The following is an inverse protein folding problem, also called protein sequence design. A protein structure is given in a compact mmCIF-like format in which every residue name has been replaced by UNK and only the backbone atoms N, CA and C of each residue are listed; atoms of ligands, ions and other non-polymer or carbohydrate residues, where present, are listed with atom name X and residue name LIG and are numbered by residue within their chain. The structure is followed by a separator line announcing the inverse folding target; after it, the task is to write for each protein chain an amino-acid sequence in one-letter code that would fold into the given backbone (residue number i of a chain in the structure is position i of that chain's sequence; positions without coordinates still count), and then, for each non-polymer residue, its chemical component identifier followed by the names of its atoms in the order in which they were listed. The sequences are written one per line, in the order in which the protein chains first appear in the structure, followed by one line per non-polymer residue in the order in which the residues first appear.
data_IF_332139889998
#
_entry.id   IF_332139889998
#
_cell.length_a   1.000
_cell.length_b   1.000
_cell.length_c   1.000
_cell.angle_alpha   90.00
_cell.angle_beta   90.00
_cell.angle_gamma   90.00
#
_symmetry.space_group_name_H-M   'P 1'
#
loop_
_entity.id
_entity.type
_entity.pdbx_description
1 polymer ?
#
# COMPACT_ATOMS: atom_id res chain seq x y z
N UNK A 1 15.55 -6.68 11.99
CA UNK A 1 16.27 -8.46 11.55
C UNK A 1 15.17 -9.17 11.27
N UNK A 2 14.04 -9.77 12.46
CA UNK A 2 12.65 -10.61 12.21
C UNK A 2 12.17 -11.11 11.38
N UNK A 3 11.86 -9.88 10.47
CA UNK A 3 10.84 -9.61 9.16
C UNK A 3 11.59 -10.24 7.72
N UNK A 4 13.21 -9.70 7.73
CA UNK A 4 14.21 -9.66 6.69
C UNK A 4 14.02 -11.60 6.70
N UNK A 5 14.57 -12.00 7.86
CA UNK A 5 14.39 -13.61 8.08
C UNK A 5 13.29 -14.39 7.96
N UNK A 6 12.15 -13.45 8.70
CA UNK A 6 11.15 -14.59 7.82
C UNK A 6 10.60 -14.77 6.48
N UNK A 7 11.01 -13.44 5.79
CA UNK A 7 10.56 -13.76 4.39
C UNK A 7 12.28 -14.13 3.84
N UNK A 8 13.19 -13.99 3.96
CA UNK A 8 14.52 -14.96 3.54
C UNK A 8 14.18 -16.66 3.55
N UNK A 9 13.21 -16.81 4.59
CA UNK A 9 13.05 -18.50 4.69
C UNK A 9 11.53 -18.73 4.08
N UNK A 10 10.92 -17.75 3.02
CA UNK A 10 9.85 -17.93 2.31
C UNK A 10 10.40 -17.91 1.13
N UNK A 11 11.79 -17.72 0.59
CA UNK A 11 12.61 -18.02 -0.59
C UNK A 11 12.36 -16.41 -1.03
N UNK A 12 12.22 -15.69 -0.33
CA UNK A 12 12.81 -13.90 -0.99
C UNK A 12 13.99 -14.03 -0.91
N UNK A 13 14.80 -12.86 -1.72
CA UNK A 13 16.15 -12.15 -1.32
C UNK A 13 16.30 -11.75 -0.38
N UNK A 14 17.64 -11.44 0.31
CA UNK A 14 17.41 -10.49 1.40
C UNK A 14 17.63 -9.27 1.23
N UNK A 15 17.36 -8.47 -0.24
CA UNK A 15 17.17 -7.60 -0.47
C UNK A 15 15.74 -7.54 -0.43
N UNK A 16 14.81 -7.74 -0.87
CA UNK A 16 13.09 -7.76 -0.99
C UNK A 16 12.63 -7.14 0.00
N UNK A 17 12.74 -7.02 1.58
CA UNK A 17 12.05 -6.21 2.50
C UNK A 17 12.70 -4.81 2.11
N UNK A 18 14.04 -4.69 2.04
CA UNK A 18 14.58 -3.43 2.35
C UNK A 18 14.10 -2.77 1.05
N UNK A 19 13.80 -3.18 -0.51
CA UNK A 19 13.20 -2.65 -1.19
C UNK A 19 11.95 -2.36 -1.03
N UNK A 20 11.15 -3.31 -0.87
CA UNK A 20 9.66 -2.98 -0.41
C UNK A 20 9.47 -2.12 0.21
N UNK A 21 10.30 -2.08 1.79
CA UNK A 21 10.11 -0.62 2.75
C UNK A 21 10.58 0.77 2.03
N UNK A 22 11.35 0.97 1.28
CA UNK A 22 12.01 1.85 0.56
C UNK A 22 10.97 2.55 -0.69
N UNK A 23 10.77 1.78 -1.51
CA UNK A 23 9.32 1.53 -2.14
C UNK A 23 7.86 2.14 -2.17
N UNK A 24 7.75 1.71 -0.65
CA UNK A 24 6.59 1.94 0.21
C UNK A 24 6.90 3.34 0.73
N UNK A 25 7.69 3.77 1.59
CA UNK A 25 8.11 5.30 1.97
C UNK A 25 8.13 5.82 0.92
N UNK A 26 9.14 5.90 -0.37
CA UNK A 26 8.90 7.07 -1.28
C UNK A 26 6.94 6.96 -2.06
N UNK A 27 6.66 5.64 -1.81
CA UNK A 27 5.41 6.25 -2.12
C UNK A 27 4.34 7.14 -1.18
N UNK A 28 4.55 7.10 -0.15
CA UNK A 28 3.84 7.53 1.00
C UNK A 28 4.22 9.06 0.87
N UNK A 29 5.40 9.14 0.96
CA UNK A 29 6.68 10.53 1.06
C UNK A 29 5.92 11.29 0.01
N UNK A 30 5.86 10.63 -1.52
CA UNK A 30 5.10 11.61 -2.45
C UNK A 30 4.10 11.86 -1.99
N UNK A 31 3.14 10.49 -1.89
CA UNK A 31 1.39 10.81 -1.65
C UNK A 31 1.20 11.83 -0.64
N UNK A 32 2.02 12.03 0.55
CA UNK A 32 1.34 12.84 1.48
C UNK A 32 2.38 14.97 0.76
N UNK A 33 3.17 14.36 0.05
CA UNK A 33 3.32 15.91 -0.67
C UNK A 33 2.70 16.51 -2.26
N UNK A 34 2.16 15.56 -2.08
CA UNK A 34 0.28 15.77 -2.87
C UNK A 34 -0.84 16.16 -2.46
N UNK A 35 -0.68 15.78 -1.26
CA UNK A 35 -1.53 16.74 -0.56
C UNK A 35 -2.39 17.76 -0.67
N UNK A 36 -1.51 18.95 -0.40
CA UNK A 36 -1.84 19.86 -0.61
C UNK A 36 -2.31 20.37 -2.15
N UNK A 37 -1.88 19.76 -2.95
CA UNK A 37 -2.15 20.10 -4.36
C UNK A 37 -3.79 19.48 -4.29
N UNK A 38 -3.92 18.55 -3.70
CA UNK A 38 -6.07 17.95 -3.68
C UNK A 38 -6.51 19.21 -3.18
N UNK A 39 -6.02 19.25 -1.67
CA UNK A 39 -6.58 20.47 -0.89
C UNK A 39 -6.79 21.58 -1.92
N UNK A 40 -6.53 22.05 -2.49
CA UNK A 40 -6.04 23.25 -3.18
C UNK A 40 -6.61 23.19 -4.79
N UNK A 41 -6.68 22.05 -5.68
CA UNK A 41 -7.27 22.39 -6.92
C UNK A 41 -8.37 21.26 -6.64
N UNK A 42 -8.83 20.52 -5.73
CA UNK A 42 -10.59 19.67 -5.65
C UNK A 42 -10.99 19.89 -4.40
N UNK A 43 -10.48 20.47 -3.40
CA UNK A 43 -11.13 21.03 -2.34
C UNK A 43 -11.31 22.89 -2.38
N UNK A 44 -11.20 23.54 -3.00
CA UNK A 44 -10.53 25.06 -3.39
C UNK A 44 -9.97 25.55 -2.49
N UNK A 45 -9.05 25.07 -1.59
CA UNK A 45 -8.63 25.37 0.03
C UNK A 45 -7.18 26.28 -0.30
N UNK A 46 -7.23 27.93 -0.19
CA UNK A 46 -6.21 28.81 -0.44
C UNK A 46 -5.28 28.27 0.20
N UNK A 47 -3.87 27.83 -0.17
CA UNK A 47 -3.23 26.88 0.99
C UNK A 47 -1.47 28.00 0.34
N UNK A 48 -0.62 28.21 1.51
CA UNK A 48 0.27 29.34 0.86
C UNK A 48 1.30 28.55 0.63
N UNK A 49 1.40 27.20 0.11
CA UNK A 49 2.10 26.84 -0.74
C UNK A 49 1.58 24.90 -1.10
N UNK A 50 2.00 24.81 -2.38
CA UNK A 50 1.92 23.38 -2.45
C UNK A 50 2.47 23.26 -3.92
N UNK A 51 2.91 21.68 -4.27
CA UNK A 51 4.18 21.53 -5.09
C UNK A 51 3.52 22.11 -7.05
N UNK A 52 4.26 22.78 -7.25
CA UNK A 52 3.68 23.35 -8.79
C UNK A 52 4.52 23.16 -9.66
N UNK A 53 4.49 23.44 -11.21
CA UNK A 53 5.82 23.47 -11.96
C UNK A 53 6.76 22.11 -12.43
N UNK A 54 7.99 22.22 -12.17
CA UNK A 54 8.56 20.93 -11.98
C UNK A 54 8.36 20.02 -11.26
N UNK A 55 8.33 20.77 -9.84
CA UNK A 55 8.19 19.86 -8.54
C UNK A 55 6.88 18.80 -8.90
N UNK A 56 5.82 19.44 -8.93
CA UNK A 56 4.64 18.84 -9.08
C UNK A 56 4.83 17.52 -10.12
N UNK A 57 5.43 17.76 -11.58
CA UNK A 57 5.72 16.69 -12.25
C UNK A 57 7.09 15.75 -11.40
N UNK A 58 7.68 16.01 -11.21
CA UNK A 58 8.69 15.21 -10.78
C UNK A 58 7.78 14.45 -9.36
N UNK A 59 7.16 15.05 -8.48
CA UNK A 59 6.49 14.67 -7.33
C UNK A 59 5.50 13.00 -7.64
N UNK A 60 4.59 13.45 -8.67
CA UNK A 60 3.78 12.60 -9.72
C UNK A 60 4.27 11.96 -10.03
N UNK A 61 5.44 12.22 -10.99
CA UNK A 61 6.10 10.79 -11.47
C UNK A 61 6.49 9.88 -10.98
N UNK A 62 6.72 10.24 -9.42
CA UNK A 62 7.90 9.08 -8.70
C UNK A 62 6.81 8.41 -7.80
N UNK A 63 5.82 9.55 -7.86
CA UNK A 63 4.50 8.50 -6.89
C UNK A 63 4.20 7.54 -7.63
N UNK A 64 3.69 7.64 -9.29
CA UNK A 64 3.27 6.59 -9.91
C UNK A 64 3.77 5.49 -10.24
N UNK A 65 4.85 5.63 -10.56
CA UNK A 65 6.33 4.61 -11.10
C UNK A 65 6.65 3.91 -9.68
N UNK A 66 6.72 4.24 -8.31
CA UNK A 66 6.52 4.04 -7.18
C UNK A 66 5.15 2.94 -6.83
N UNK A 67 4.26 3.55 -7.13
CA UNK A 67 2.74 2.61 -7.12
C UNK A 67 3.26 1.16 -8.07
N UNK A 68 3.25 1.66 -9.37
CA UNK A 68 3.68 0.38 -10.55
C UNK A 68 4.67 -0.85 -9.49
N UNK A 69 5.78 0.37 -9.10
CA UNK A 69 7.04 -0.85 -8.35
C UNK A 69 6.08 -1.31 -7.50
N UNK A 70 5.38 -0.78 -6.41
CA UNK A 70 4.72 -1.54 -5.24
C UNK A 70 3.60 -2.67 -5.80
N UNK A 71 2.97 -2.33 -6.74
CA UNK A 71 2.25 -3.82 -7.47
C UNK A 71 2.91 -4.84 -7.63
N UNK A 72 4.06 -4.93 -8.32
CA UNK A 72 4.57 -5.63 -8.87
C UNK A 72 5.67 -6.32 -7.78
N UNK A 73 6.02 -5.84 -6.72
CA UNK A 73 6.47 -6.39 -5.29
C UNK A 73 5.37 -7.28 -4.77
N UNK A 74 3.95 -6.63 -4.85
CA UNK A 74 2.80 -7.34 -4.18
C UNK A 74 2.48 -8.81 -5.01
N UNK A 75 2.75 -8.70 -6.09
CA UNK A 75 2.43 -9.68 -7.17
C UNK A 75 3.27 -10.99 -6.35
N UNK A 76 4.18 -10.58 -6.44
CA UNK A 76 5.33 -11.48 -5.64
C UNK A 76 4.80 -12.18 -4.21
N UNK A 77 4.42 -10.90 -3.29
CA UNK A 77 4.09 -11.13 -2.28
C UNK A 77 2.69 -12.25 -1.98
N UNK A 78 1.84 -11.79 -3.02
CA UNK A 78 0.94 -12.51 -3.26
C UNK A 78 0.90 -13.97 -2.85
N UNK A 79 2.08 -14.47 -3.93
CA UNK A 79 2.08 -15.70 -4.55
C UNK A 79 2.78 -16.69 -3.89
N UNK A 80 3.44 -16.19 -3.02
CA UNK A 80 4.44 -16.55 -1.75
C UNK A 80 4.04 -16.47 -0.61
N UNK A 81 3.51 -15.27 0.20
CA UNK A 81 3.30 -14.95 1.76
C UNK A 81 2.04 -15.05 1.32
N UNK A 82 1.08 -14.57 0.57
CA UNK A 82 -0.71 -14.77 1.35
C UNK A 82 -1.10 -16.21 1.00
N UNK A 83 -0.40 -16.60 -0.25
CA UNK A 83 -0.63 -18.17 -0.13
C UNK A 83 -0.65 -18.93 0.73
N UNK A 84 0.77 -18.88 1.45
CA UNK A 84 0.78 -20.02 1.84
C UNK A 84 0.41 -19.26 3.64
N UNK A 85 0.01 -18.03 4.19
CA UNK A 85 -0.71 -17.70 5.16
C UNK A 85 -1.99 -18.34 4.85
N UNK A 86 -2.81 -18.41 4.02
CA UNK A 86 -3.92 -18.37 3.65
C UNK A 86 -4.18 -20.41 4.07
N UNK A 87 -3.25 -21.29 3.50
CA UNK A 87 -2.71 -22.65 3.78
C UNK A 87 -2.89 -22.80 4.90
N UNK A 88 -2.05 -22.24 5.88
CA UNK A 88 -1.50 -22.50 7.12
C UNK A 88 -3.51 -21.70 7.86
N UNK A 89 -3.98 -21.25 7.52
CA UNK A 89 -5.63 -20.30 8.03
C UNK A 89 -4.97 -19.09 9.24
N UNK A 90 -3.72 -18.61 8.45
CA UNK A 90 -3.09 -17.60 9.35
C UNK A 90 -3.73 -15.93 8.93
N UNK A 91 -3.22 -14.96 9.70
CA UNK A 91 -4.28 -13.70 9.74
C UNK A 91 -5.09 -13.94 8.28
N UNK A 92 -5.91 -14.32 7.87
CA UNK A 92 -6.61 -14.19 6.33
C UNK A 92 -7.51 -13.14 6.39
N UNK A 93 -8.33 -12.57 7.34
CA UNK A 93 -8.97 -11.50 7.68
C UNK A 93 -8.08 -10.13 7.59
N UNK A 94 -6.86 -9.65 8.02
CA UNK A 94 -5.66 -8.95 7.92
C UNK A 94 -5.33 -8.90 6.63
N UNK A 95 -5.15 -9.87 6.15
CA UNK A 95 -4.17 -9.78 4.71
C UNK A 95 -5.34 -10.03 3.80
N UNK A 96 -6.47 -10.33 3.87
CA UNK A 96 -7.61 -9.91 2.82
C UNK A 96 -8.07 -8.14 2.85
N UNK A 97 -8.22 -7.98 4.12
CA UNK A 97 -8.16 -6.56 4.25
C UNK A 97 -7.29 -5.72 3.51
N UNK A 98 -5.98 -5.81 4.01
CA UNK A 98 -5.10 -5.05 3.54
C UNK A 98 -5.04 -5.48 1.84
N UNK A 99 -4.69 -6.29 1.72
CA UNK A 99 -5.25 -6.53 0.02
C UNK A 99 -6.55 -5.88 -0.82
N UNK A 100 -7.44 -5.94 -0.13
CA UNK A 100 -8.65 -5.11 -0.63
C UNK A 100 -8.36 -3.62 -0.57
N UNK A 101 -7.50 -3.43 0.58
CA UNK A 101 -7.12 -1.84 0.77
C UNK A 101 -6.11 -1.22 -0.19
N UNK A 102 -5.45 -1.95 -0.83
CA UNK A 102 -4.39 -1.84 -2.04
C UNK A 102 -5.16 -1.96 -3.47
N UNK A 103 -6.17 -3.02 -3.75
CA UNK A 103 -6.72 -2.92 -5.26
C UNK A 103 -7.67 -2.06 -5.22
N UNK A 104 -8.52 -1.73 -4.22
CA UNK A 104 -8.93 0.09 -4.10
C UNK A 104 -8.30 0.77 -4.15
N UNK A 105 -7.09 1.20 -3.78
CA UNK A 105 -5.66 2.24 -4.42
C UNK A 105 -5.77 2.04 -5.84
N UNK A 106 -5.12 0.81 -5.87
CA UNK A 106 -4.90 0.63 -7.43
C UNK A 106 -6.32 1.55 -8.74
N UNK A 107 -7.50 0.92 -8.01
CA UNK A 107 -8.66 1.39 -9.62
C UNK A 107 -8.96 2.51 -8.53
N UNK A 108 -8.63 3.55 -7.68
CA UNK A 108 -8.50 5.08 -7.53
C UNK A 108 -7.76 5.51 -8.56
N UNK A 109 -6.53 4.75 -8.07
CA UNK A 109 -5.38 6.14 -9.14
C UNK A 109 -5.87 5.61 -10.47
N UNK A 110 -6.19 4.15 -11.04
CA UNK A 110 -7.04 4.34 -12.52
C UNK A 110 -7.90 5.61 -13.00
N UNK A 111 -8.65 5.49 -11.82
CA UNK A 111 -9.84 6.58 -12.39
C UNK A 111 -9.39 7.87 -12.07
N UNK A 112 -8.33 8.35 -11.12
CA UNK A 112 -7.14 9.63 -11.73
C UNK A 112 -7.14 9.72 -12.85
N UNK A 113 -6.28 8.94 -12.81
CA UNK A 113 -5.37 9.16 -14.23
C UNK A 113 -6.11 9.23 -15.83
N UNK A 114 -7.42 8.11 -15.89
CA UNK A 114 -8.31 8.26 -17.17
C UNK A 114 -9.95 8.64 -17.08
N UNK A 115 -10.36 8.85 -16.03
CA UNK A 115 -11.67 9.46 -16.18
C UNK A 115 -11.52 10.36 -16.73
N UNK A 116 -12.73 10.81 -17.65
CA UNK A 116 -12.98 11.88 -18.36
C UNK A 116 -14.20 12.82 -17.46
N UNK A 117 -15.03 12.10 -16.90
CA UNK A 117 -15.66 12.92 -15.51
C UNK A 117 -15.18 13.39 -14.26
N UNK A 118 -15.00 15.02 -14.28
CA UNK A 118 -14.61 15.59 -13.04
C UNK A 118 -14.94 14.98 -11.78
N UNK A 119 -16.32 15.09 -11.41
CA UNK A 119 -16.74 14.50 -10.17
C UNK A 119 -16.47 13.01 -10.17
N UNK A 120 -16.39 12.29 -11.00
CA UNK A 120 -15.77 11.07 -11.09
C UNK A 120 -14.28 11.20 -9.95
N UNK A 121 -13.06 11.81 -10.63
CA UNK A 121 -11.91 12.49 -10.36
C UNK A 121 -11.97 12.64 -9.34
N UNK A 122 -12.50 14.03 -8.92
CA UNK A 122 -12.67 14.71 -7.49
C UNK A 122 -12.85 13.56 -6.31
N UNK A 123 -13.90 12.99 -6.69
CA UNK A 123 -14.32 11.76 -5.29
C UNK A 123 -13.10 10.50 -5.44
N UNK A 124 -12.54 10.26 -6.78
CA UNK A 124 -11.32 9.01 -6.68
C UNK A 124 -10.25 9.64 -6.08
N UNK A 125 -9.99 11.04 -5.88
CA UNK A 125 -8.79 11.63 -5.19
C UNK A 125 -9.07 11.80 -4.12
N UNK A 126 -10.05 11.77 -3.19
CA UNK A 126 -10.32 12.11 -1.67
C UNK A 126 -10.42 10.40 -1.29
N UNK A 127 -10.91 9.65 -1.81
CA UNK A 127 -11.02 8.32 -1.64
C UNK A 127 -9.50 7.44 -1.26
N UNK A 128 -8.82 7.56 -2.72
CA UNK A 128 -7.40 7.88 -2.61
C UNK A 128 -6.63 7.75 -1.61
N UNK A 129 -6.40 9.46 -1.87
CA UNK A 129 -5.81 9.82 -0.09
C UNK A 129 -6.28 8.95 1.13
N UNK A 130 -7.40 9.53 1.01
CA UNK A 130 -7.92 8.35 2.66
C UNK A 130 -7.51 6.92 2.77
N UNK A 131 -8.03 6.10 1.25
CA UNK A 131 -6.86 5.18 1.81
C UNK A 131 -5.37 4.83 1.88
N UNK A 132 -4.94 5.73 1.28
CA UNK A 132 -3.54 6.17 0.89
C UNK A 132 -3.14 6.54 2.93
N UNK A 133 -3.46 7.10 3.45
CA UNK A 133 -3.25 7.46 4.91
C UNK A 133 -3.19 5.94 5.71
N UNK A 134 -4.48 5.82 5.20
CA UNK A 134 -5.04 3.97 6.07
C UNK A 134 -4.61 3.05 5.90
N UNK A 135 -3.47 2.97 4.84
CA UNK A 135 -2.64 1.93 4.21
C UNK A 135 -1.45 1.34 4.94
N UNK A 136 -1.05 2.65 5.78
CA UNK A 136 0.29 1.98 6.69
C UNK A 136 0.06 1.70 8.04
N UNK A 137 -1.31 2.11 8.43
CA UNK A 137 -1.95 1.74 9.67
C UNK A 137 -1.92 0.07 9.82
N UNK A 138 -2.97 0.02 8.57
CA UNK A 138 -3.36 -1.28 8.38
C UNK A 138 -1.87 -1.98 7.90
N UNK A 139 -0.89 -1.92 7.24
CA UNK A 139 0.17 -2.82 7.14
C UNK A 139 1.18 -3.39 8.60
N UNK A 140 0.94 -1.70 9.19
CA UNK A 140 1.42 -1.80 10.13
C UNK A 140 0.77 -2.99 11.39
N UNK A 141 -0.42 -2.78 11.47
CA UNK A 141 -1.08 -3.58 12.44
C UNK A 141 -1.13 -5.30 11.70
N UNK A 142 -1.26 -5.33 10.75
CA UNK A 142 -0.84 -6.66 9.88
C UNK A 142 0.53 -6.98 10.76
N UNK A 143 1.67 -6.71 10.52
CA UNK A 143 2.93 -7.10 10.47
C UNK A 143 3.01 -7.20 12.42
N UNK A 144 2.52 -6.36 12.97
CA UNK A 144 2.50 -6.80 14.75
C UNK A 144 1.62 -7.69 14.81
N UNK A 145 0.64 -8.66 14.58
CA UNK A 145 -0.41 -9.19 15.22
C UNK A 145 0.37 -10.34 15.42
N UNK A 146 0.52 -11.39 16.46
CA UNK A 146 1.14 -12.15 16.33
C UNK A 146 0.02 -13.12 16.57
N UNK A 147 0.20 -14.55 15.76
CA UNK A 147 -1.22 -15.61 15.73
C UNK A 147 -0.35 -16.48 16.93
N UNK A 148 -1.57 -16.61 17.66
CA UNK A 148 -1.26 -17.73 18.76
C UNK A 148 -2.06 -18.98 17.99
N UNK A 149 -0.90 -19.46 16.88
CA UNK A 149 -1.30 -21.08 17.09
C UNK A 149 -1.76 -21.20 17.97
N UNK A 150 -2.72 -21.63 17.98
CA UNK A 150 -3.70 -22.82 19.03
C UNK A 150 -3.26 -24.39 18.65
N UNK A 151 -1.91 -24.00 19.31
CA UNK A 151 -1.59 -25.95 19.38
C UNK A 151 -3.26 -26.45 19.73
N UNK A 152 -3.52 -27.31 18.35
CA UNK A 152 -4.35 -28.68 18.07
C UNK A 152 -3.43 -29.52 19.04
N UNK A 153 -3.74 -30.19 20.13
CA UNK A 153 -3.64 -31.37 20.71
C UNK A 153 -2.95 -32.09 20.31
N UNK A 154 -2.13 -32.30 19.27
CA UNK A 154 -1.76 -34.34 19.11
C UNK A 154 -2.00 -34.62 20.66
N UNK A 155 -3.34 -35.43 20.69
CA UNK A 155 -3.54 -36.72 21.30
C UNK A 155 -2.70 -37.57 20.61
N UNK A 156 -2.05 -38.46 20.97
CA UNK A 156 -1.82 -39.59 20.83
C UNK A 156 -2.88 -40.44 20.66
N UNK A 157 -3.10 -41.40 20.59
CA UNK A 157 -4.35 -42.31 21.01
C UNK A 157 -3.55 -43.40 21.06
#
# INVERSE_FOLDING_TARGET
MMLVEKFRRQGYPASFIPVLGFVGLALLATGILLIPLLLTMQMELDLPWYPSGLLRNLVTGIHVLSGFVLVFLLGAVTIVHIRAGWLRGEKRVSGAFATSLIALLAVTAILLLYSPLEAVAHQAAIVHTLLGIALPLVIGMHARTRIRVRARRFRPD
#
